data_IF_182030170813
#
_entry.id   IF_182030170813
#
_cell.length_a   1.000
_cell.length_b   1.000
_cell.length_c   1.000
_cell.angle_alpha   90.00
_cell.angle_beta   90.00
_cell.angle_gamma   90.00
#
_symmetry.space_group_name_H-M   'P 1'
#
loop_
_entity.id
_entity.type
_entity.pdbx_description
1 polymer ?
#
# COMPACT_ATOMS: atom_id res chain seq x y z
N UNK A 1 3.26 -13.03 -18.65
CA UNK A 1 2.49 -12.49 -19.07
C UNK A 1 2.69 -11.20 -18.30
N UNK A 2 2.90 -10.39 -18.91
CA UNK A 2 2.82 -8.85 -18.54
C UNK A 2 2.49 -8.27 -17.00
N UNK A 3 3.00 -8.66 -15.76
CA UNK A 3 2.62 -8.54 -14.32
C UNK A 3 4.37 -8.29 -14.07
N UNK A 4 4.39 -7.24 -13.54
CA UNK A 4 5.79 -5.80 -13.25
C UNK A 4 5.25 -5.62 -11.98
N UNK A 5 6.34 -5.39 -10.76
CA UNK A 5 6.28 -4.78 -9.70
C UNK A 5 7.65 -4.11 -9.59
N UNK A 6 7.57 -2.59 -9.17
CA UNK A 6 8.21 -1.69 -9.37
C UNK A 6 8.53 -0.93 -8.53
N UNK A 7 9.74 -0.34 -7.88
CA UNK A 7 9.61 0.83 -7.42
C UNK A 7 9.18 2.53 -8.01
N UNK A 8 8.03 2.84 -7.42
CA UNK A 8 7.66 4.41 -8.52
C UNK A 8 9.16 5.12 -9.08
N UNK A 9 9.12 5.74 -9.72
CA UNK A 9 10.33 7.14 -10.22
C UNK A 9 9.01 7.80 -10.79
N UNK A 10 9.27 9.32 -10.94
CA UNK A 10 8.87 10.78 -11.68
C UNK A 10 8.05 10.61 -12.57
N UNK A 11 8.91 9.43 -13.63
CA UNK A 11 7.62 9.15 -14.44
C UNK A 11 5.92 8.57 -13.84
N UNK A 12 6.22 8.43 -12.58
CA UNK A 12 4.72 7.71 -12.35
C UNK A 12 3.84 8.14 -11.54
N UNK A 13 4.11 9.71 -11.28
CA UNK A 13 3.27 10.50 -10.36
C UNK A 13 1.94 10.35 -10.72
N UNK A 14 1.47 10.90 -12.00
CA UNK A 14 0.11 10.58 -12.07
C UNK A 14 -0.65 8.95 -12.09
N UNK A 15 -0.09 8.07 -12.41
CA UNK A 15 -0.24 6.45 -11.82
C UNK A 15 -0.64 6.54 -10.68
N UNK A 16 0.15 7.17 -9.93
CA UNK A 16 0.33 7.12 -8.35
C UNK A 16 -1.32 7.86 -7.73
N UNK A 17 -1.33 8.97 -7.94
CA UNK A 17 -2.19 9.84 -7.75
C UNK A 17 -3.91 9.33 -8.30
N UNK A 18 -3.86 8.65 -9.48
CA UNK A 18 -4.64 8.16 -9.91
C UNK A 18 -5.35 6.69 -9.14
N UNK A 19 -4.51 6.34 -8.47
CA UNK A 19 -4.59 5.05 -8.02
C UNK A 19 -4.74 5.39 -6.28
N UNK A 20 -4.12 6.26 -5.58
CA UNK A 20 -4.73 6.76 -4.22
C UNK A 20 -5.56 7.25 -4.28
N UNK A 21 -6.36 7.85 -5.76
CA UNK A 21 -7.54 8.46 -5.30
C UNK A 21 -8.76 7.69 -5.25
N UNK A 22 -8.51 6.13 -6.06
CA UNK A 22 -9.13 5.09 -5.99
C UNK A 22 -9.34 4.33 -4.51
N UNK A 23 -7.85 4.71 -3.82
CA UNK A 23 -7.88 3.89 -2.49
C UNK A 23 -8.59 4.72 -1.01
N UNK A 24 -8.20 5.99 -1.72
CA UNK A 24 -9.18 7.05 -0.89
C UNK A 24 -10.55 7.20 -0.84
N UNK A 25 -10.87 7.26 -1.95
CA UNK A 25 -12.73 6.53 -2.25
C UNK A 25 -12.74 5.67 -1.57
N UNK A 26 -12.34 4.72 -1.69
CA UNK A 26 -12.67 3.76 -1.39
C UNK A 26 -12.80 3.72 0.50
N UNK A 27 -11.56 4.17 0.96
CA UNK A 27 -11.98 4.37 2.28
C UNK A 27 -12.68 5.63 3.42
N UNK A 28 -12.83 6.23 2.38
CA UNK A 28 -14.12 7.21 2.06
C UNK A 28 -15.68 6.62 2.76
N UNK A 29 -15.76 5.78 1.80
CA UNK A 29 -16.79 4.65 1.58
C UNK A 29 -17.61 4.46 2.20
N UNK A 30 -16.05 4.00 3.02
CA UNK A 30 -16.20 2.62 4.34
C UNK A 30 -16.26 3.42 5.23
N UNK A 31 -15.81 4.41 5.59
CA UNK A 31 -14.94 5.01 7.35
C UNK A 31 -16.44 6.01 7.31
N UNK A 32 -17.37 6.10 6.47
CA UNK A 32 -17.97 7.02 6.76
C UNK A 32 -19.17 6.04 7.57
N UNK A 33 -19.74 5.05 7.47
CA UNK A 33 -19.90 4.29 7.95
C UNK A 33 -20.33 3.96 9.12
N UNK A 34 -21.40 3.37 9.78
CA UNK A 34 -20.90 2.87 11.17
C UNK A 34 -19.66 1.87 11.56
N UNK A 35 -19.36 1.70 12.79
CA UNK A 35 -19.04 2.79 13.94
C UNK A 35 -18.16 3.71 13.77
N UNK A 36 -17.31 3.78 12.33
CA UNK A 36 -15.98 4.95 12.53
C UNK A 36 -17.04 6.24 12.16
N UNK A 37 -17.83 6.32 11.55
CA UNK A 37 -18.73 7.89 10.86
C UNK A 37 -17.45 9.24 11.03
N UNK A 38 -16.50 8.91 10.17
CA UNK A 38 -15.55 9.25 9.91
C UNK A 38 -15.45 10.09 8.28
N UNK A 39 -15.40 11.21 8.49
CA UNK A 39 -15.55 11.98 6.91
C UNK A 39 -14.02 12.08 6.71
N UNK A 40 -13.92 11.52 5.49
CA UNK A 40 -12.67 11.65 4.66
C UNK A 40 -12.43 12.47 3.34
N UNK A 41 -11.92 13.79 3.64
CA UNK A 41 -11.11 14.23 2.73
C UNK A 41 -10.30 13.76 1.58
N UNK A 42 -11.20 12.95 0.34
CA UNK A 42 -10.45 12.38 -0.72
C UNK A 42 -8.85 13.54 -0.86
N UNK A 43 -9.72 14.35 -1.74
CA UNK A 43 -8.78 15.43 -2.49
C UNK A 43 -7.50 15.90 -1.32
N UNK A 44 -7.97 16.24 -0.32
CA UNK A 44 -6.69 16.41 0.59
C UNK A 44 -6.21 15.62 1.23
N UNK A 45 -6.18 14.33 1.43
CA UNK A 45 -5.51 13.21 1.66
C UNK A 45 -4.46 12.71 0.41
N UNK A 46 -5.04 12.86 -0.68
CA UNK A 46 -4.69 12.67 -1.94
C UNK A 46 -3.20 13.46 -2.39
N UNK A 47 -3.12 14.89 -1.91
CA UNK A 47 -2.36 15.41 -2.12
C UNK A 47 -1.74 15.47 -1.18
N UNK A 48 -1.86 15.58 0.18
CA UNK A 48 -0.41 15.20 1.83
C UNK A 48 -0.31 14.18 1.11
N UNK A 49 -0.61 12.85 0.53
CA UNK A 49 0.59 12.10 -0.16
C UNK A 49 1.09 12.11 -0.81
N UNK A 50 1.44 12.67 -2.12
CA UNK A 50 1.72 13.27 -3.18
C UNK A 50 2.68 13.58 -2.50
N UNK A 51 2.46 15.12 -1.40
CA UNK A 51 3.93 15.77 -1.14
C UNK A 51 4.60 15.09 0.22
N UNK A 52 4.52 13.44 0.04
CA UNK A 52 5.11 13.15 1.46
C UNK A 52 5.92 11.76 0.63
N UNK A 53 5.62 11.58 -0.71
CA UNK A 53 6.38 11.16 -1.09
C UNK A 53 7.51 9.94 -0.67
N UNK A 54 8.60 11.22 -0.61
CA UNK A 54 9.65 11.24 0.10
C UNK A 54 9.74 10.09 0.92
N UNK A 55 9.07 9.65 1.80
CA UNK A 55 8.88 9.25 2.94
C UNK A 55 9.00 7.63 2.52
N UNK A 56 8.62 7.25 1.42
CA UNK A 56 8.59 5.76 0.49
C UNK A 56 9.56 6.03 -0.55
N UNK A 57 10.85 6.73 -0.05
CA UNK A 57 12.26 6.37 -0.93
C UNK A 57 13.16 5.58 -0.45
N UNK A 58 13.74 5.28 -1.75
CA UNK A 58 15.26 4.19 -1.05
C UNK A 58 16.04 5.28 -0.01
N UNK A 59 16.98 4.94 0.67
CA UNK A 59 16.79 3.09 1.20
C UNK A 59 16.09 2.71 2.10
N UNK A 60 15.36 3.42 3.00
CA UNK A 60 14.54 2.94 3.87
C UNK A 60 13.26 2.91 3.60
N UNK A 61 12.21 3.53 2.32
CA UNK A 61 11.04 3.17 2.27
C UNK A 61 11.18 2.55 0.97
N UNK A 62 9.70 2.49 0.54
CA UNK A 62 9.61 1.66 -0.66
C UNK A 62 8.04 2.13 -0.85
N UNK A 63 7.84 2.38 -2.68
CA UNK A 63 6.40 2.87 -2.59
C UNK A 63 6.37 1.70 -4.19
N UNK A 64 5.97 0.45 -4.33
CA UNK A 64 5.86 -0.11 -5.40
C UNK A 64 4.61 -0.01 -5.56
N UNK A 65 4.59 -0.03 -7.19
CA UNK A 65 3.33 -0.21 -8.15
C UNK A 65 3.39 -1.55 -8.62
N UNK A 66 2.41 -2.28 -9.38
CA UNK A 66 1.83 -3.20 -9.88
C UNK A 66 1.50 -3.55 -10.91
N UNK A 67 1.83 -3.27 -12.06
CA UNK A 67 1.21 -3.44 -13.74
C UNK A 67 0.87 -4.69 -14.50
N UNK A 68 -0.26 -4.99 -14.49
CA UNK A 68 -0.81 -6.23 -15.55
C UNK A 68 -0.98 -5.42 -17.04
N UNK A 69 -0.61 -5.95 -17.73
CA UNK A 69 -0.27 -5.96 -19.57
C UNK A 69 -0.03 -3.89 -19.65
N UNK A 70 0.53 -3.29 -18.72
CA UNK A 70 1.14 -1.87 -18.88
C UNK A 70 -0.18 -0.94 -18.00
N UNK A 71 -0.82 -1.44 -17.70
CA UNK A 71 -1.93 -0.84 -16.68
C UNK A 71 -1.39 -1.10 -15.36
N UNK A 72 -1.47 -0.17 -14.44
CA UNK A 72 -1.47 -0.02 -12.98
C UNK A 72 -2.40 -0.75 -12.80
N UNK A 73 -2.13 -1.74 -11.52
CA UNK A 73 -2.95 -2.54 -11.25
C UNK A 73 -3.19 -2.87 -9.52
N UNK A 74 -2.23 -2.57 -8.91
CA UNK A 74 -1.83 -2.23 -7.43
C UNK A 74 -0.76 -1.46 -6.59
N UNK A 75 -1.08 -1.10 -5.70
CA UNK A 75 0.34 -0.71 -5.02
C UNK A 75 0.56 -0.83 -3.46
N UNK A 76 1.44 -1.07 -2.95
CA UNK A 76 1.82 -1.00 -1.73
C UNK A 76 2.91 -0.45 -1.48
N UNK A 77 2.71 0.19 0.25
CA UNK A 77 4.06 0.94 0.47
C UNK A 77 4.29 0.80 1.68
N UNK A 78 6.09 0.67 2.19
CA UNK A 78 6.38 0.77 3.15
C UNK A 78 7.07 2.05 3.74
N UNK A 79 7.32 2.32 4.99
CA UNK A 79 8.34 2.81 5.65
C UNK A 79 9.08 2.57 6.88
N UNK A 80 10.46 3.25 7.04
CA UNK A 80 10.76 2.92 8.53
C UNK A 80 10.15 4.03 9.80
N UNK A 81 10.17 2.93 10.46
CA UNK A 81 9.27 4.07 11.29
C UNK A 81 10.46 3.64 12.56
N UNK A 82 11.09 2.81 13.01
CA UNK A 82 12.16 2.42 13.98
C UNK A 82 13.48 1.81 12.91
N UNK A 83 14.82 1.71 13.82
CA UNK A 83 15.60 1.35 13.81
C UNK A 83 15.60 -0.02 13.06
N UNK A 84 14.95 -0.95 13.79
CA UNK A 84 14.53 -2.20 13.40
C UNK A 84 13.13 -2.53 12.57
N UNK A 85 12.34 -1.48 12.30
CA UNK A 85 10.75 -2.36 12.00
C UNK A 85 10.64 -0.86 10.88
N UNK A 86 9.59 -1.47 10.16
CA UNK A 86 8.97 -0.80 8.74
C UNK A 86 7.64 -0.91 9.66
N UNK A 87 6.90 -0.46 8.48
CA UNK A 87 5.10 0.30 8.32
C UNK A 87 5.20 -0.42 7.12
N UNK A 88 3.63 -1.21 6.95
CA UNK A 88 3.06 -1.02 5.83
C UNK A 88 1.83 -0.31 5.74
N UNK A 89 2.04 0.30 4.42
CA UNK A 89 0.67 1.42 4.26
C UNK A 89 0.00 1.52 2.71
N UNK A 90 -1.01 1.81 2.81
CA UNK A 90 -1.72 1.69 1.59
C UNK A 90 -1.55 0.75 0.69
N UNK A 91 -2.13 -0.55 0.83
CA UNK A 91 -2.41 -1.29 -0.37
C UNK A 91 -3.60 -1.44 -0.55
N UNK A 92 -3.58 -1.48 -1.90
CA UNK A 92 -4.76 -1.74 -2.85
C UNK A 92 -4.21 -2.24 -3.89
N UNK A 93 -4.88 -2.58 -4.62
CA UNK A 93 -5.42 -3.54 -6.01
C UNK A 93 -7.02 -3.13 -5.98
N UNK A 94 -6.49 -2.34 -7.30
CA UNK A 94 -8.14 -1.94 -8.31
C UNK A 94 -9.13 -3.50 -8.06
N UNK A 95 -9.87 -3.09 -8.47
CA UNK A 95 -11.29 -4.47 -8.37
C UNK A 95 -10.70 -5.31 -9.58
N UNK A 96 -11.00 -4.27 -10.77
CA UNK A 96 -10.22 -5.37 -12.09
C UNK A 96 -9.47 -6.72 -11.70
N UNK A 97 -8.40 -5.88 -11.01
CA UNK A 97 -7.38 -7.10 -10.56
C UNK A 97 -7.36 -7.82 -9.79
N UNK A 98 -8.27 -7.70 -8.99
CA UNK A 98 -8.51 -8.68 -8.04
C UNK A 98 -8.56 -9.99 -8.40
N UNK A 99 -8.27 -11.06 -7.41
CA UNK A 99 -8.19 -12.29 -7.72
C UNK A 99 -7.17 -13.08 -8.74
N UNK A 100 -5.94 -12.19 -8.59
CA UNK A 100 -4.66 -12.56 -9.42
C UNK A 100 -3.65 -12.71 -8.59
N UNK A 101 -3.94 -13.08 -6.68
CA UNK A 101 -2.64 -13.05 -6.39
C UNK A 101 -1.36 -12.29 -6.04
N UNK A 102 -2.13 -10.56 -6.35
CA UNK A 102 -1.40 -9.52 -7.13
C UNK A 102 -0.81 -9.05 -5.13
N UNK A 103 -1.56 -9.11 -4.31
CA UNK A 103 -1.67 -8.61 -2.77
C UNK A 103 -0.36 -9.56 -2.28
N UNK A 104 -0.51 -11.60 -2.61
CA UNK A 104 0.56 -11.62 -2.00
C UNK A 104 1.64 -11.53 -2.77
N UNK A 105 2.39 -11.19 -3.98
CA UNK A 105 3.11 -10.64 -4.74
C UNK A 105 3.87 -9.46 -4.19
N UNK A 106 2.75 -8.48 -3.45
CA UNK A 106 3.39 -6.97 -3.02
C UNK A 106 4.02 -7.18 -1.65
N UNK A 107 2.92 -8.17 -0.81
CA UNK A 107 3.82 -8.61 0.69
C UNK A 107 5.33 -8.88 0.33
N UNK A 108 5.49 -10.24 -0.55
CA UNK A 108 6.53 -10.95 -1.00
C UNK A 108 7.74 -9.49 -0.90
N UNK A 109 7.55 -8.86 -2.04
CA UNK A 109 8.26 -7.93 -1.84
C UNK A 109 8.60 -7.35 -1.33
N UNK A 110 8.15 -6.48 0.02
CA UNK A 110 8.04 -5.77 0.68
C UNK A 110 8.85 -6.27 1.96
N UNK A 111 8.14 -7.82 2.27
CA UNK A 111 8.79 -8.44 3.17
C UNK A 111 11.02 -8.53 2.78
N UNK A 112 10.79 -8.67 1.81
CA UNK A 112 12.06 -9.23 0.84
C UNK A 112 13.03 -7.86 1.16
N UNK A 113 12.59 -6.50 1.01
CA UNK A 113 13.14 -5.32 1.59
C UNK A 113 13.13 -4.93 2.50
N UNK A 114 12.66 -5.73 3.52
CA UNK A 114 12.21 -5.32 5.26
C UNK A 114 13.76 -5.79 5.43
N UNK A 115 13.90 -7.43 5.10
CA UNK A 115 15.02 -7.95 5.33
C UNK A 115 16.48 -7.29 4.82
N UNK A 116 16.33 -7.04 4.25
CA UNK A 116 17.48 -6.42 3.36
C UNK A 116 18.00 -4.55 4.18
N UNK A 117 16.56 -4.31 4.63
CA UNK A 117 17.04 -3.25 5.47
C UNK A 117 17.23 -3.74 7.08
N UNK A 118 17.43 -4.97 7.34
CA UNK A 118 17.54 -5.37 8.81
C UNK A 118 16.49 -4.94 9.69
N UNK A 119 15.34 -5.09 9.11
CA UNK A 119 14.11 -5.22 9.65
C UNK A 119 13.36 -6.27 10.52
N UNK A 120 13.42 -6.24 11.81
CA UNK A 120 13.14 -7.50 12.67
C UNK A 120 11.44 -7.80 12.91
N UNK A 121 10.77 -6.62 12.46
CA UNK A 121 9.19 -6.58 12.35
C UNK A 121 8.93 -5.24 11.39
N UNK A 122 7.31 -5.85 10.76
CA UNK A 122 6.92 -5.05 10.05
C UNK A 122 5.12 -4.60 10.58
N UNK A 123 5.17 -3.58 10.74
CA UNK A 123 3.68 -3.40 11.27
C UNK A 123 2.53 -2.89 10.13
N UNK A 124 1.27 -3.14 10.61
CA UNK A 124 0.40 -3.18 9.07
C UNK A 124 -0.74 -2.07 9.81
N UNK A 125 -1.21 -1.07 9.19
CA UNK A 125 -2.02 0.06 9.40
C UNK A 125 -3.08 -0.13 8.59
N UNK A 126 -4.11 -1.10 8.77
CA UNK A 126 -5.42 -1.49 8.09
C UNK A 126 -7.07 -1.25 8.73
N UNK A 127 -7.91 -0.76 8.71
CA UNK A 127 -8.92 -1.02 8.75
C UNK A 127 -9.34 -2.28 8.98
N UNK A 128 -10.70 -3.01 9.98
CA UNK A 128 -10.97 -4.27 9.61
C UNK A 128 -11.94 -4.80 8.75
N UNK A 129 -12.69 -3.56 8.22
CA UNK A 129 -13.41 -3.50 7.17
C UNK A 129 -12.65 -3.96 5.54
N UNK A 130 -11.38 -4.59 5.74
CA UNK A 130 -10.08 -4.54 4.70
C UNK A 130 -9.63 -6.30 4.81
N UNK A 131 -10.86 -6.48 5.37
CA UNK A 131 -10.83 -8.33 5.68
C UNK A 131 -9.87 -9.40 4.99
N UNK A 132 -9.62 -9.10 3.42
CA UNK A 132 -9.12 -10.10 2.73
C UNK A 132 -7.45 -9.44 2.90
N UNK A 133 -7.03 -8.08 3.12
CA UNK A 133 -5.72 -7.96 3.47
C UNK A 133 -5.20 -8.50 5.11
N UNK A 134 -6.65 -8.54 5.75
CA UNK A 134 -6.22 -8.54 7.25
C UNK A 134 -5.91 -10.05 7.24
N UNK A 135 -6.48 -10.93 6.36
CA UNK A 135 -6.62 -12.63 6.39
C UNK A 135 -5.21 -12.81 5.72
N UNK A 136 -4.65 -11.88 4.65
CA UNK A 136 -3.36 -12.18 4.41
C UNK A 136 -2.25 -11.62 5.36
N UNK A 137 -2.37 -10.79 5.70
CA UNK A 137 -0.86 -10.47 6.33
C UNK A 137 -0.96 -11.35 7.89
N UNK A 138 -2.02 -11.67 8.46
CA UNK A 138 -2.11 -13.14 9.37
C UNK A 138 -1.75 -13.99 8.91
N UNK A 139 -1.63 -14.71 7.71
CA UNK A 139 -1.21 -15.95 7.09
C UNK A 139 0.06 -15.53 6.40
N UNK A 140 0.80 -14.67 6.97
CA UNK A 140 2.19 -14.13 6.85
C UNK A 140 2.76 -13.69 7.63
N UNK A 141 2.23 -13.36 8.92
CA UNK A 141 2.63 -13.37 10.56
C UNK A 141 3.14 -12.34 10.70
N UNK A 142 2.06 -11.05 10.06
CA UNK A 142 3.31 -9.70 10.27
C UNK A 142 1.69 -9.25 11.51
N UNK A 143 2.41 -8.34 12.32
CA UNK A 143 1.88 -7.52 13.46
C UNK A 143 0.92 -6.53 13.22
N UNK A 144 -0.01 -6.45 13.32
CA UNK A 144 -0.98 -5.03 13.52
C UNK A 144 -0.62 -4.01 14.42
N UNK A 145 -0.88 -2.76 13.94
CA UNK A 145 -1.05 -1.89 14.98
C UNK A 145 -2.15 -1.59 15.08
#
# INVERSE_FOLDING_TARGET
MGIQIFQYSESHLEGIRSILTEYMTFLANEMIKPPWKYNIEVENGVNFSMKNLDKFAKPDGRLFLVKVEDQIAGTISMRKIREDSGEIKRMFVRPNFRGRKLGNLMIEEVIEVAKENDFSKLYLDTAQFMSSAVNLYKKLSLIHI
#
